data_IF_907106613216
#
_entry.id   IF_907106613216
#
_cell.length_a   1.000
_cell.length_b   1.000
_cell.length_c   1.000
_cell.angle_alpha   90.00
_cell.angle_beta   90.00
_cell.angle_gamma   90.00
#
_symmetry.space_group_name_H-M   'P 1'
#
loop_
_entity.id
_entity.type
_entity.pdbx_description
1 polymer ?
#
# COMPACT_ATOMS: atom_id res chain seq x y z
N UNK A 1 -19.94 -15.46 -19.61
CA UNK A 1 -20.63 -14.60 -18.18
C UNK A 1 -19.73 -14.99 -16.86
N UNK A 2 -18.51 -13.73 -16.46
CA UNK A 2 -17.83 -13.88 -15.30
C UNK A 2 -18.76 -14.66 -14.37
N UNK A 3 -18.70 -15.50 -13.62
CA UNK A 3 -19.18 -15.68 -12.31
C UNK A 3 -19.09 -14.54 -11.42
N UNK A 4 -19.90 -14.73 -10.63
CA UNK A 4 -19.87 -13.86 -9.91
C UNK A 4 -19.17 -13.67 -8.48
N UNK A 5 -18.24 -13.37 -7.94
CA UNK A 5 -17.47 -13.09 -6.99
C UNK A 5 -17.77 -13.62 -5.57
N UNK A 6 -19.21 -13.97 -5.08
CA UNK A 6 -19.86 -14.07 -4.15
C UNK A 6 -19.10 -14.97 -3.28
N UNK A 7 -18.84 -14.74 -1.81
CA UNK A 7 -18.21 -16.10 -1.03
C UNK A 7 -16.73 -16.56 -1.31
N UNK A 8 -16.10 -15.54 -1.73
CA UNK A 8 -14.44 -15.27 -1.83
C UNK A 8 -14.17 -14.38 -0.91
N UNK A 9 -13.07 -14.39 -0.04
CA UNK A 9 -12.06 -13.32 -0.07
C UNK A 9 -11.19 -12.98 -0.96
N UNK A 10 -11.20 -11.46 -0.39
CA UNK A 10 -10.52 -10.97 -1.89
C UNK A 10 -9.12 -9.74 -0.81
N UNK A 11 -7.74 -10.07 -1.07
CA UNK A 11 -6.80 -8.85 -0.35
C UNK A 11 -6.53 -8.07 -1.34
N UNK A 12 -6.83 -6.61 -0.62
CA UNK A 12 -6.39 -5.16 -1.74
C UNK A 12 -5.33 -4.80 -0.76
N UNK A 13 -4.19 -4.57 -1.56
CA UNK A 13 -2.67 -4.04 -1.26
C UNK A 13 -2.56 -3.81 -2.60
N UNK A 14 -1.52 -3.05 -2.97
CA UNK A 14 -1.12 -2.01 -3.75
C UNK A 14 0.39 -3.26 -4.34
N UNK A 15 0.94 -4.49 -4.23
CA UNK A 15 2.10 -4.88 -4.06
C UNK A 15 3.24 -4.62 -4.23
N UNK A 16 3.13 -2.94 -3.72
CA UNK A 16 4.32 -2.18 -3.03
C UNK A 16 5.04 -2.48 -1.64
N UNK A 17 5.38 -3.11 -0.71
CA UNK A 17 5.85 -3.45 0.31
C UNK A 17 6.52 -2.27 0.40
N UNK A 18 6.48 -1.37 1.91
CA UNK A 18 7.27 -0.39 2.06
C UNK A 18 7.23 -0.12 3.44
N UNK A 19 8.65 0.21 3.74
CA UNK A 19 8.99 -0.13 4.94
C UNK A 19 8.18 1.65 5.42
N UNK A 20 8.01 1.73 6.76
CA UNK A 20 7.40 3.19 7.66
C UNK A 20 8.27 4.29 7.03
N UNK A 21 9.61 4.39 7.46
CA UNK A 21 10.81 5.39 6.79
C UNK A 21 10.10 6.01 5.36
N UNK A 22 10.08 5.04 4.21
CA UNK A 22 9.93 5.45 2.87
C UNK A 22 8.21 5.88 2.67
N UNK A 23 7.49 5.42 4.00
CA UNK A 23 6.39 6.09 3.54
C UNK A 23 5.79 7.75 4.49
N UNK A 24 7.27 7.62 5.54
CA UNK A 24 7.10 9.13 5.66
C UNK A 24 8.13 9.58 5.01
N UNK A 25 9.29 9.61 4.10
CA UNK A 25 9.97 10.04 3.44
C UNK A 25 8.90 10.51 2.06
N UNK A 26 8.37 9.76 1.35
CA UNK A 26 6.96 10.01 0.46
C UNK A 26 5.86 10.98 1.07
N UNK A 27 5.79 10.99 2.46
CA UNK A 27 4.78 11.99 3.13
C UNK A 27 5.32 13.32 2.95
N UNK A 28 6.59 13.62 3.25
CA UNK A 28 7.39 14.93 3.60
C UNK A 28 7.59 15.13 1.75
N UNK A 29 8.07 14.41 0.94
CA UNK A 29 7.70 14.83 -0.10
C UNK A 29 6.45 15.19 -0.79
N UNK A 30 5.78 15.13 -0.47
CA UNK A 30 4.43 15.45 -1.03
C UNK A 30 4.00 17.32 -0.32
N UNK A 31 4.96 17.21 0.30
CA UNK A 31 4.72 18.68 0.93
C UNK A 31 3.24 18.90 1.77
N UNK A 32 2.32 18.05 1.90
CA UNK A 32 1.07 18.12 2.38
C UNK A 32 1.00 18.40 3.75
N UNK A 33 1.75 18.52 4.43
CA UNK A 33 2.52 18.28 5.87
C UNK A 33 3.61 18.72 6.62
N UNK A 34 4.01 19.82 7.18
CA UNK A 34 4.14 20.43 8.07
C UNK A 34 5.60 19.80 8.83
N UNK A 35 5.06 19.09 9.36
CA UNK A 35 6.18 18.59 10.44
C UNK A 35 6.77 17.11 9.91
N UNK A 36 8.19 17.27 9.86
CA UNK A 36 9.28 16.09 9.31
C UNK A 36 9.13 14.92 10.49
N UNK A 37 8.79 13.89 10.13
CA UNK A 37 9.12 12.67 11.17
C UNK A 37 10.63 12.47 11.45
N UNK A 38 11.21 12.61 12.55
CA UNK A 38 12.15 12.63 13.28
C UNK A 38 13.44 11.17 12.80
N UNK A 39 12.58 10.26 13.18
CA UNK A 39 13.09 8.86 12.80
C UNK A 39 11.83 8.02 14.08
N UNK A 40 12.01 6.36 14.14
CA UNK A 40 11.24 5.57 14.85
C UNK A 40 12.10 5.26 15.90
N UNK A 41 11.84 5.13 17.07
CA UNK A 41 12.46 5.14 18.10
C UNK A 41 12.25 3.32 18.27
N UNK A 42 12.03 2.68 17.84
CA UNK A 42 11.89 1.03 17.89
C UNK A 42 12.43 0.21 16.87
N UNK A 43 13.09 -0.34 16.80
CA UNK A 43 12.91 -1.98 15.57
C UNK A 43 12.90 -3.00 16.13
N UNK A 44 12.58 -3.11 17.49
CA UNK A 44 12.50 -4.57 17.78
C UNK A 44 10.73 -4.88 17.40
N UNK A 45 9.81 -4.22 16.77
CA UNK A 45 8.56 -4.79 16.30
C UNK A 45 8.52 -5.53 14.96
N UNK A 46 7.48 -6.61 15.06
CA UNK A 46 7.75 -7.86 14.33
C UNK A 46 7.78 -7.19 12.63
N UNK A 47 8.43 -7.74 11.71
CA UNK A 47 8.63 -7.45 10.71
C UNK A 47 7.54 -7.11 10.10
N UNK A 48 7.03 -6.54 9.01
CA UNK A 48 5.93 -6.61 8.18
C UNK A 48 5.39 -7.65 7.58
N UNK A 49 3.63 -7.76 6.43
CA UNK A 49 4.13 -8.69 6.00
C UNK A 49 3.92 -8.08 4.37
N UNK A 50 4.32 -8.80 3.51
CA UNK A 50 4.14 -8.27 2.19
C UNK A 50 3.02 -9.68 1.91
N UNK A 51 2.22 -8.67 1.19
CA UNK A 51 0.50 -9.40 0.38
C UNK A 51 0.34 -9.17 -0.89
N UNK A 52 -0.10 -9.91 -1.36
CA UNK A 52 -0.03 -10.56 -2.51
C UNK A 52 -1.59 -9.88 -3.05
N UNK A 53 -1.97 -9.31 -4.15
CA UNK A 53 -3.47 -8.57 -4.23
C UNK A 53 -3.70 -9.44 -5.90
N UNK A 54 -3.21 -10.63 -6.61
CA UNK A 54 -3.32 -11.41 -8.02
C UNK A 54 -4.81 -11.34 -8.19
N UNK A 55 -5.26 -11.97 -7.11
CA UNK A 55 -7.06 -12.07 -7.02
C UNK A 55 -7.64 -10.96 -6.99
N UNK A 56 -7.55 -10.28 -6.57
CA UNK A 56 -8.20 -8.85 -6.47
C UNK A 56 -7.65 -8.06 -7.95
N UNK A 57 -6.77 -7.70 -8.59
CA UNK A 57 -6.25 -7.18 -9.83
C UNK A 57 -6.18 -7.67 -10.58
N UNK A 58 -6.40 -9.54 -10.73
CA UNK A 58 -6.69 -9.96 -11.68
C UNK A 58 -8.02 -10.50 -12.16
N UNK A 59 -8.46 -11.36 -13.03
CA UNK A 59 -9.23 -11.77 -13.54
C UNK A 59 -10.52 -11.44 -12.49
N UNK A 60 -10.16 -12.36 -11.34
CA UNK A 60 -11.27 -12.72 -10.55
C UNK A 60 -12.18 -11.57 -9.86
N UNK A 61 -11.42 -10.38 -9.93
CA UNK A 61 -12.41 -9.07 -9.49
C UNK A 61 -12.26 -8.07 -10.09
N UNK A 62 -10.84 -7.72 -11.09
CA UNK A 62 -10.20 -6.74 -11.83
C UNK A 62 -10.70 -5.69 -11.10
N UNK A 63 -10.20 -5.20 -9.67
CA UNK A 63 -10.15 -4.08 -9.24
C UNK A 63 -9.27 -3.27 -9.31
N UNK A 64 -9.46 -2.05 -9.39
CA UNK A 64 -7.85 -1.28 -9.73
C UNK A 64 -7.98 -0.99 -8.49
N UNK A 65 -6.61 -1.37 -7.75
CA UNK A 65 -5.83 -1.23 -6.01
C UNK A 65 -4.99 0.56 -6.68
N UNK A 66 -5.26 1.72 -6.24
CA UNK A 66 -4.12 2.86 -6.42
C UNK A 66 -2.85 2.27 -5.53
N UNK A 67 -1.92 2.74 -6.09
CA UNK A 67 -0.79 2.72 -5.20
C UNK A 67 -0.23 3.66 -4.37
N UNK A 68 0.10 3.28 -3.33
CA UNK A 68 0.32 4.46 -1.96
C UNK A 68 1.26 5.60 -2.28
N UNK A 69 1.88 5.64 -3.60
CA UNK A 69 2.62 6.83 -3.74
C UNK A 69 1.31 8.05 -4.54
N UNK A 70 0.34 7.49 -5.09
CA UNK A 70 -0.57 8.13 -6.09
C UNK A 70 -1.52 8.90 -4.99
N UNK A 71 -1.26 8.14 -3.98
CA UNK A 71 -2.33 8.95 -2.89
C UNK A 71 -1.48 10.09 -1.81
N UNK A 72 -0.37 9.91 -2.06
CA UNK A 72 0.55 11.14 -1.48
C UNK A 72 0.61 11.99 -2.61
N UNK A 73 0.41 11.54 -4.01
CA UNK A 73 0.84 12.24 -5.41
C UNK A 73 2.16 12.70 -5.47
N UNK A 74 2.76 11.38 -5.00
CA UNK A 74 4.81 11.75 -5.54
C UNK A 74 4.51 10.54 -6.64
N UNK A 75 5.80 10.47 -7.52
CA UNK A 75 6.36 9.58 -8.27
C UNK A 75 6.95 8.46 -7.96
N UNK A 76 6.94 7.21 -7.89
CA UNK A 76 7.62 6.08 -7.39
C UNK A 76 8.52 5.63 -8.16
#
# INVERSE_FOLDING_TARGET
MKKKASGRIFLGCDNHPLSRQEVMDMMAQSGKFDKKVKGFTSTSGPLGKKLNNSDTSGDKMGAKVSKLCSVFGVSK
#
